data_IF_950549134555
#
_entry.id   IF_950549134555
#
_cell.length_a   1.000
_cell.length_b   1.000
_cell.length_c   1.000
_cell.angle_alpha   90.00
_cell.angle_beta   90.00
_cell.angle_gamma   90.00
#
_symmetry.space_group_name_H-M   'P 1'
#
loop_
_entity.id
_entity.type
_entity.pdbx_description
1 polymer ?
#
# COMPACT_ATOMS: atom_id res chain seq x y z
N UNK A 1 42.89 39.77 -53.92
CA UNK A 1 42.83 40.65 -52.85
C UNK A 1 42.46 40.38 -51.29
N UNK A 2 42.69 40.17 -50.10
CA UNK A 2 43.98 40.29 -49.71
C UNK A 2 44.08 39.48 -49.02
N UNK A 3 45.75 38.84 -48.75
CA UNK A 3 46.37 38.84 -47.52
C UNK A 3 46.15 38.15 -46.14
N UNK A 4 46.42 37.67 -45.60
CA UNK A 4 48.10 37.41 -45.23
C UNK A 4 47.91 36.17 -44.09
N UNK A 5 48.88 35.01 -44.04
CA UNK A 5 50.26 34.87 -43.64
C UNK A 5 50.46 35.26 -42.23
N UNK A 6 50.52 33.79 -41.82
CA UNK A 6 51.84 33.45 -40.67
C UNK A 6 51.15 32.65 -40.34
N UNK A 7 52.34 30.80 -40.32
CA UNK A 7 53.55 30.89 -40.40
C UNK A 7 54.24 31.35 -39.20
N UNK A 8 54.65 30.32 -38.24
CA UNK A 8 55.53 30.01 -36.83
C UNK A 8 56.17 28.15 -37.36
N UNK A 9 57.07 28.29 -37.54
CA UNK A 9 58.13 27.09 -37.93
C UNK A 9 58.70 27.16 -36.63
N UNK A 10 58.98 25.99 -36.12
CA UNK A 10 60.33 24.97 -35.75
C UNK A 10 59.96 24.14 -34.74
N UNK A 11 60.15 22.88 -35.29
CA UNK A 11 60.52 21.23 -34.34
C UNK A 11 61.92 21.39 -34.36
N UNK A 12 62.34 20.13 -33.28
CA UNK A 12 62.12 19.35 -33.20
C UNK A 12 63.04 18.62 -31.55
N UNK A 13 63.01 17.99 -30.74
CA UNK A 13 63.70 17.03 -29.99
C UNK A 13 62.19 16.15 -29.46
N UNK A 14 62.41 15.17 -30.05
CA UNK A 14 62.45 13.43 -29.96
C UNK A 14 62.63 13.00 -28.54
N UNK A 15 61.44 12.17 -28.45
CA UNK A 15 61.64 10.95 -28.21
C UNK A 15 60.75 9.57 -28.22
N UNK A 16 60.91 8.87 -29.45
CA UNK A 16 60.26 7.52 -29.44
C UNK A 16 60.38 6.52 -28.20
N UNK A 17 60.11 5.75 -27.76
CA UNK A 17 58.70 4.64 -28.24
C UNK A 17 57.86 4.34 -27.91
N UNK A 18 56.90 3.28 -27.92
CA UNK A 18 56.65 2.29 -28.24
C UNK A 18 55.96 1.48 -28.19
N UNK A 19 55.27 0.70 -29.43
CA UNK A 19 53.76 -0.27 -29.22
C UNK A 19 52.64 -1.07 -28.28
N UNK A 20 52.21 -0.79 -27.86
CA UNK A 20 51.14 -2.24 -28.21
C UNK A 20 51.54 -2.77 -26.23
N UNK A 21 51.20 -2.43 -25.34
CA UNK A 21 50.19 -3.70 -24.59
C UNK A 21 48.66 -3.00 -23.96
N UNK A 22 47.38 -4.07 -24.43
CA UNK A 22 46.54 -3.63 -23.94
C UNK A 22 46.60 -3.65 -22.59
N UNK A 23 45.50 -3.00 -21.75
CA UNK A 23 45.14 -3.56 -20.23
C UNK A 23 43.70 -3.30 -20.48
N UNK A 24 43.07 -4.29 -20.24
CA UNK A 24 41.76 -4.47 -19.14
C UNK A 24 41.04 -3.14 -18.64
N UNK A 25 39.98 -2.83 -19.38
CA UNK A 25 39.29 -1.71 -18.81
C UNK A 25 38.40 -2.44 -17.25
N UNK A 26 39.09 -1.47 -16.37
CA UNK A 26 39.32 -1.25 -15.32
C UNK A 26 37.45 -0.43 -15.08
N UNK A 27 36.56 -0.93 -15.16
CA UNK A 27 35.13 -0.57 -14.97
C UNK A 27 35.40 -0.49 -13.50
N UNK A 28 35.18 1.01 -13.12
CA UNK A 28 34.88 1.60 -12.07
C UNK A 28 33.63 1.73 -12.58
N UNK A 29 32.26 1.67 -11.64
CA UNK A 29 30.93 2.41 -11.68
C UNK A 29 29.83 0.95 -11.41
N UNK A 30 29.98 0.43 -10.51
CA UNK A 30 28.82 0.42 -10.03
C UNK A 30 28.57 -0.37 -8.41
N UNK A 31 29.20 0.55 -7.31
CA UNK A 31 28.47 0.34 -5.77
C UNK A 31 26.64 0.51 -6.81
N UNK A 32 26.08 -1.16 -6.58
CA UNK A 32 24.71 -1.32 -6.44
C UNK A 32 24.59 -1.03 -4.98
N UNK A 33 23.96 0.29 -5.06
CA UNK A 33 23.20 0.64 -3.87
C UNK A 33 22.09 -0.87 -3.71
N UNK A 34 22.22 -1.49 -2.75
CA UNK A 34 21.08 -1.99 -2.18
C UNK A 34 21.12 -1.66 -1.42
N UNK A 35 20.25 -0.59 -1.50
CA UNK A 35 19.76 0.18 0.09
C UNK A 35 18.72 -1.39 -0.06
N UNK A 36 18.35 -1.38 1.17
CA UNK A 36 17.95 -2.82 1.52
C UNK A 36 16.11 -2.17 1.66
N UNK A 37 15.45 -2.72 0.87
CA UNK A 37 14.08 -2.29 1.25
C UNK A 37 13.77 -2.32 2.50
N UNK A 38 13.46 -1.82 3.28
CA UNK A 38 13.25 -1.84 4.74
C UNK A 38 11.67 -2.64 5.03
N UNK A 39 11.38 -4.24 5.15
CA UNK A 39 10.70 -4.84 5.24
C UNK A 39 9.30 -3.71 6.68
N UNK A 40 8.79 -3.06 6.26
CA UNK A 40 8.16 -2.44 7.62
C UNK A 40 7.30 -3.79 7.61
N UNK A 41 7.66 -4.29 8.93
CA UNK A 41 7.42 -5.29 9.61
C UNK A 41 5.84 -4.81 10.55
N UNK A 42 4.95 -5.32 10.40
CA UNK A 42 3.72 -4.66 11.34
C UNK A 42 4.21 -4.43 12.38
N UNK A 43 3.90 -3.37 13.25
CA UNK A 43 4.39 -3.43 14.56
C UNK A 43 3.11 -4.35 15.21
N UNK A 44 2.31 -5.17 15.30
CA UNK A 44 1.47 -6.16 15.65
C UNK A 44 1.85 -7.26 15.85
N UNK A 45 3.08 -7.64 14.76
CA UNK A 45 4.11 -8.84 14.88
C UNK A 45 5.05 -8.50 15.49
N UNK A 46 5.90 -7.63 16.23
CA UNK A 46 6.08 -7.62 17.27
C UNK A 46 6.00 -7.66 18.43
N UNK A 47 5.02 -6.97 18.46
CA UNK A 47 4.31 -6.39 19.95
C UNK A 47 3.93 -8.03 20.49
N UNK A 48 3.31 -8.45 19.46
CA UNK A 48 2.21 -10.39 19.95
C UNK A 48 3.33 -11.31 19.15
N UNK A 49 4.66 -11.37 19.75
CA UNK A 49 5.64 -12.58 19.54
C UNK A 49 4.81 -14.08 20.03
N UNK A 50 5.19 -15.06 19.67
CA UNK A 50 5.03 -16.51 20.35
C UNK A 50 4.44 -16.60 21.59
N UNK A 51 3.35 -17.25 22.05
CA UNK A 51 2.79 -17.05 23.63
C UNK A 51 3.80 -18.44 24.06
N UNK A 52 4.11 -18.29 25.47
CA UNK A 52 4.93 -18.92 26.26
C UNK A 52 4.40 -19.47 27.22
N UNK A 53 3.36 -18.72 27.79
CA UNK A 53 2.68 -19.05 29.24
C UNK A 53 0.82 -18.82 29.24
N UNK A 54 0.52 -19.11 30.12
CA UNK A 54 -1.03 -19.29 30.39
C UNK A 54 -1.28 -17.93 30.69
N UNK A 55 -0.97 -17.07 31.43
CA UNK A 55 -0.82 -15.58 31.76
C UNK A 55 -0.89 -14.83 30.49
N UNK A 56 0.01 -15.05 29.58
CA UNK A 56 0.57 -14.49 28.53
C UNK A 56 -1.23 -14.43 27.67
N UNK A 57 -1.40 -16.25 27.33
CA UNK A 57 -2.59 -16.27 26.69
C UNK A 57 -3.82 -15.37 26.92
N UNK A 58 -3.93 -15.27 28.36
CA UNK A 58 -5.22 -14.93 28.72
C UNK A 58 -5.18 -13.40 28.36
N UNK A 59 -3.69 -12.18 28.79
CA UNK A 59 -3.72 -11.02 28.11
C UNK A 59 -3.95 -11.15 26.53
N UNK A 60 -3.18 -11.77 26.03
CA UNK A 60 -3.93 -11.92 24.20
C UNK A 60 -4.99 -12.02 24.19
N UNK A 61 -5.80 -12.72 24.49
CA UNK A 61 -7.23 -12.94 24.70
C UNK A 61 -7.89 -11.62 25.23
N UNK A 62 -7.82 -11.38 26.24
CA UNK A 62 -8.06 -9.45 26.77
C UNK A 62 -8.01 -9.05 25.51
N UNK A 63 -7.26 -8.82 24.85
CA UNK A 63 -6.99 -7.83 23.96
C UNK A 63 -7.56 -7.92 22.68
N UNK A 64 -7.54 -9.28 22.19
CA UNK A 64 -8.14 -9.59 21.28
C UNK A 64 -9.80 -8.97 21.31
N UNK A 65 -10.46 -9.96 22.75
CA UNK A 65 -11.53 -9.31 23.04
C UNK A 65 -11.91 -7.54 22.44
N UNK A 66 -11.14 -6.70 23.44
CA UNK A 66 -11.56 -5.11 23.51
C UNK A 66 -11.26 -4.92 22.35
N UNK A 67 -10.45 -5.36 21.40
CA UNK A 67 -10.12 -4.65 20.02
C UNK A 67 -10.86 -5.17 18.90
N UNK A 68 -11.48 -6.29 19.29
CA UNK A 68 -12.43 -7.10 18.40
C UNK A 68 -13.82 -6.36 18.19
N UNK A 69 -14.01 -5.54 19.31
CA UNK A 69 -15.40 -4.77 19.64
C UNK A 69 -15.18 -3.60 18.42
N UNK A 70 -14.02 -2.57 19.05
CA UNK A 70 -13.97 -1.63 17.89
C UNK A 70 -14.29 -1.85 16.46
N UNK A 71 -13.24 -3.20 15.94
CA UNK A 71 -13.06 -3.59 15.12
C UNK A 71 -14.66 -3.58 14.35
N UNK A 72 -15.52 -4.66 15.03
CA UNK A 72 -16.93 -4.88 14.95
C UNK A 72 -17.40 -3.56 14.57
N UNK A 73 -17.64 -2.61 15.20
CA UNK A 73 -18.15 -0.99 15.30
C UNK A 73 -17.76 -0.29 14.04
N UNK A 74 -16.49 -0.15 13.67
CA UNK A 74 -15.80 0.23 12.82
C UNK A 74 -16.15 -0.60 11.35
N UNK A 75 -16.77 -1.88 11.28
CA UNK A 75 -17.17 -2.82 10.13
C UNK A 75 -18.18 -2.49 9.74
N UNK A 76 -19.36 -2.57 10.78
CA UNK A 76 -21.09 -2.12 10.90
C UNK A 76 -20.64 -0.80 10.18
N UNK A 77 -19.86 0.44 10.79
CA UNK A 77 -20.35 1.48 9.95
C UNK A 77 -20.04 2.09 8.53
N UNK A 78 -18.47 1.37 8.26
CA UNK A 78 -18.03 0.81 7.13
C UNK A 78 -19.06 0.28 5.93
N UNK A 79 -19.64 -0.83 6.66
CA UNK A 79 -20.79 -1.92 5.39
C UNK A 79 -22.15 -1.26 5.32
N UNK A 80 -22.91 -0.04 6.64
CA UNK A 80 -23.92 0.49 6.37
C UNK A 80 -23.32 1.68 5.11
N UNK A 81 -22.15 2.68 5.11
CA UNK A 81 -21.73 3.46 4.21
C UNK A 81 -21.85 2.60 2.89
N UNK A 82 -20.99 1.40 2.55
CA UNK A 82 -20.92 0.71 1.61
C UNK A 82 -22.73 0.22 1.24
N UNK A 83 -22.94 0.16 2.06
CA UNK A 83 -24.44 -0.05 1.80
C UNK A 83 -25.91 1.30 0.89
N UNK A 84 -25.44 2.22 1.60
CA UNK A 84 -26.23 3.25 1.16
C UNK A 84 -25.43 3.98 -0.40
N UNK A 85 -24.39 2.99 -0.16
CA UNK A 85 -23.78 3.41 -2.26
C UNK A 85 -24.14 2.53 -3.00
N UNK A 86 -24.48 1.34 -2.98
CA UNK A 86 -25.43 0.19 -3.74
C UNK A 86 -26.71 0.65 -3.89
N UNK A 87 -26.77 1.28 -2.72
CA UNK A 87 -28.25 1.57 -2.75
C UNK A 87 -28.25 2.94 -3.78
N UNK A 88 -27.56 3.87 -3.64
CA UNK A 88 -27.46 4.62 -4.87
C UNK A 88 -26.98 4.23 -5.89
N UNK A 89 -26.46 3.47 -5.95
CA UNK A 89 -26.05 2.46 -7.91
C UNK A 89 -27.39 2.21 -8.05
N UNK A 90 -27.99 1.49 -7.64
CA UNK A 90 -29.34 0.89 -7.56
C UNK A 90 -30.32 1.84 -8.26
N UNK A 91 -30.65 2.97 -7.86
CA UNK A 91 -31.05 4.25 -8.04
C UNK A 91 -30.53 4.72 -9.62
N UNK A 92 -29.66 5.08 -9.58
CA UNK A 92 -29.15 5.48 -10.84
C UNK A 92 -29.52 4.69 -12.03
N UNK A 93 -28.84 3.17 -11.71
CA UNK A 93 -29.45 2.54 -12.98
C UNK A 93 -30.98 2.53 -13.11
N UNK A 94 -31.99 2.68 -11.91
CA UNK A 94 -33.18 2.65 -12.81
C UNK A 94 -33.44 4.12 -13.52
N UNK A 95 -33.42 5.28 -13.07
CA UNK A 95 -33.21 6.45 -13.42
C UNK A 95 -32.63 6.80 -15.14
N UNK A 96 -31.44 5.76 -15.71
CA UNK A 96 -31.08 5.34 -16.39
C UNK A 96 -31.70 4.94 -17.52
N UNK A 97 -32.62 3.70 -17.25
CA UNK A 97 -33.97 3.19 -17.83
C UNK A 97 -35.09 3.71 -17.79
N UNK A 98 -35.92 4.57 -17.60
CA UNK A 98 -36.89 5.25 -17.46
C UNK A 98 -36.75 6.56 -18.07
N UNK A 99 -35.64 7.00 -18.36
CA UNK A 99 -35.60 8.22 -18.91
C UNK A 99 -35.81 8.30 -20.87
N UNK A 100 -36.79 8.28 -21.24
CA UNK A 100 -37.34 7.76 -22.72
C UNK A 100 -37.89 9.08 -23.55
N UNK A 101 -37.94 10.49 -22.83
CA UNK A 101 -38.66 11.61 -23.46
C UNK A 101 -37.24 12.41 -23.11
N UNK A 102 -36.93 13.59 -23.80
CA UNK A 102 -35.60 14.69 -24.08
C UNK A 102 -35.53 15.34 -23.13
N UNK A 103 -36.94 16.01 -22.31
CA UNK A 103 -37.07 16.75 -21.12
C UNK A 103 -36.83 16.80 -19.54
N UNK A 104 -37.70 15.08 -19.89
CA UNK A 104 -37.36 14.01 -18.60
C UNK A 104 -35.48 14.08 -18.27
N UNK A 105 -35.24 13.42 -19.71
CA UNK A 105 -33.60 13.09 -19.90
C UNK A 105 -32.63 14.18 -19.45
N UNK A 106 -32.88 15.15 -19.76
CA UNK A 106 -32.31 16.24 -18.49
C UNK A 106 -32.81 16.70 -17.39
N UNK A 107 -32.97 16.61 -17.04
CA UNK A 107 -33.65 16.45 -15.09
C UNK A 107 -33.27 15.22 -14.62
N UNK A 108 -33.46 13.86 -15.32
CA UNK A 108 -32.42 12.54 -14.79
C UNK A 108 -31.02 12.85 -14.72
N UNK A 109 -30.44 13.32 -15.80
CA UNK A 109 -28.82 13.61 -15.77
C UNK A 109 -28.41 14.49 -14.34
N UNK A 110 -29.10 15.78 -14.50
CA UNK A 110 -28.85 16.53 -13.25
C UNK A 110 -28.64 15.66 -12.41
N UNK A 111 -29.57 15.01 -11.96
CA UNK A 111 -29.76 14.67 -10.80
C UNK A 111 -28.82 12.91 -10.78
N UNK A 112 -28.55 13.03 -11.40
CA UNK A 112 -27.57 11.70 -11.55
C UNK A 112 -25.79 11.86 -11.47
N UNK A 113 -25.83 13.30 -12.06
CA UNK A 113 -24.61 14.22 -11.78
C UNK A 113 -24.23 14.68 -10.30
N UNK A 114 -25.75 15.34 -9.78
CA UNK A 114 -25.18 15.42 -8.06
C UNK A 114 -25.25 14.09 -7.38
N UNK A 115 -26.19 12.85 -7.89
CA UNK A 115 -25.67 11.81 -6.99
C UNK A 115 -24.31 11.60 -6.98
N UNK A 116 -23.86 10.98 -8.05
CA UNK A 116 -22.36 10.59 -8.43
C UNK A 116 -21.27 11.40 -8.01
N UNK A 117 -21.35 12.86 -7.89
CA UNK A 117 -20.56 13.92 -7.30
C UNK A 117 -20.67 13.65 -5.55
N UNK A 118 -21.71 13.22 -5.12
CA UNK A 118 -21.69 13.20 -3.90
C UNK A 118 -21.74 11.62 -3.25
N UNK A 119 -21.52 10.92 -4.25
CA UNK A 119 -20.98 9.89 -4.16
C UNK A 119 -19.30 9.74 -4.23
N UNK A 120 -18.67 9.78 -5.08
CA UNK A 120 -17.79 10.59 -5.31
C UNK A 120 -17.16 11.16 -4.21
N UNK A 121 -17.07 12.14 -3.09
CA UNK A 121 -16.84 12.85 -2.39
C UNK A 121 -16.98 12.44 -1.18
N UNK A 122 -17.94 11.40 -0.64
CA UNK A 122 -18.12 10.09 0.29
C UNK A 122 -17.37 9.15 0.07
N UNK A 123 -16.57 8.91 -0.74
CA UNK A 123 -16.16 7.70 -1.27
C UNK A 123 -14.16 8.20 -1.01
N UNK A 124 -14.53 9.31 -1.52
CA UNK A 124 -12.70 9.92 -1.20
C UNK A 124 -12.96 10.57 0.19
N UNK A 125 -13.76 10.74 1.13
CA UNK A 125 -13.51 11.14 2.35
C UNK A 125 -12.85 10.71 2.78
N UNK A 126 -11.70 11.48 3.29
CA UNK A 126 -10.79 11.02 4.27
C UNK A 126 -11.23 10.31 5.68
N UNK A 127 -11.85 11.00 6.38
CA UNK A 127 -12.50 10.61 7.06
C UNK A 127 -12.61 8.94 6.93
N UNK A 128 -13.70 8.51 5.90
CA UNK A 128 -13.78 6.73 5.66
C UNK A 128 -12.83 6.65 5.44
N UNK A 129 -11.26 7.17 4.50
CA UNK A 129 -10.62 6.11 4.32
C UNK A 129 -9.68 5.78 5.66
N UNK A 130 -10.05 6.78 6.04
CA UNK A 130 -8.87 6.59 7.78
C UNK A 130 -9.76 5.06 8.10
N UNK A 131 -10.82 5.31 8.60
CA UNK A 131 -11.63 4.37 9.41
C UNK A 131 -11.91 2.97 8.45
N UNK A 132 -11.38 2.99 7.34
CA UNK A 132 -11.44 1.71 6.73
C UNK A 132 -9.64 0.93 6.85
N UNK A 133 -8.67 2.18 6.48
CA UNK A 133 -7.40 2.00 6.43
C UNK A 133 -7.59 1.17 8.50
N UNK A 134 -8.11 2.04 9.39
CA UNK A 134 -7.99 1.25 10.79
C UNK A 134 -8.52 -0.03 10.63
N UNK A 135 -9.74 -0.57 10.24
CA UNK A 135 -10.72 -1.63 9.90
C UNK A 135 -9.70 -2.77 9.61
N UNK A 136 -9.30 -2.31 8.30
CA UNK A 136 -8.32 -3.21 7.71
C UNK A 136 -6.64 -3.56 8.80
N UNK A 137 -6.12 -2.65 8.94
CA UNK A 137 -5.51 -2.90 10.55
C UNK A 137 -5.75 -3.91 11.45
N UNK A 138 -6.97 -3.41 11.91
CA UNK A 138 -7.24 -4.41 13.05
C UNK A 138 -8.00 -5.59 12.49
N UNK A 139 -8.31 -5.45 11.33
CA UNK A 139 -8.53 -7.53 10.99
C UNK A 139 -7.18 -8.16 10.74
N UNK A 140 -6.27 -7.28 9.89
CA UNK A 140 -5.10 -8.26 10.62
C UNK A 140 -4.15 -8.25 11.51
N UNK A 141 -4.29 -7.42 12.76
CA UNK A 141 -3.71 -7.80 14.20
C UNK A 141 -4.40 -8.71 14.70
N UNK A 142 -5.69 -8.40 14.63
CA UNK A 142 -6.83 -9.72 15.10
C UNK A 142 -6.91 -10.92 14.67
N UNK A 143 -6.70 -10.89 13.44
CA UNK A 143 -5.85 -12.27 12.85
C UNK A 143 -4.51 -12.85 13.24
N UNK A 144 -3.79 -12.04 13.71
CA UNK A 144 -2.63 -12.34 13.93
C UNK A 144 -2.44 -13.10 15.79
N UNK A 145 -3.13 -12.25 16.24
CA UNK A 145 -3.32 -12.38 17.95
C UNK A 145 -4.24 -13.59 17.68
N UNK A 146 -5.30 -13.99 16.94
CA UNK A 146 -6.01 -15.15 17.38
C UNK A 146 -4.77 -16.22 16.90
N UNK A 147 -4.16 -16.08 15.66
CA UNK A 147 -3.53 -17.57 15.55
C UNK A 147 -2.19 -17.53 16.27
N UNK A 148 -1.74 -16.24 17.37
CA UNK A 148 -0.63 -17.11 18.15
C UNK A 148 -1.28 -17.87 19.09
N UNK A 149 -2.86 -17.03 20.09
CA UNK A 149 -3.56 -17.85 20.94
C UNK A 149 -3.40 -19.68 20.76
N UNK A 150 -4.23 -19.77 19.04
CA UNK A 150 -4.47 -20.63 18.40
C UNK A 150 -3.20 -21.50 18.73
N UNK A 151 -2.18 -21.58 17.96
CA UNK A 151 -0.76 -21.80 18.18
C UNK A 151 -0.65 -22.54 19.37
N UNK A 152 -0.25 -22.03 20.43
CA UNK A 152 -0.45 -22.13 22.02
C UNK A 152 -1.41 -23.27 22.71
N UNK A 153 -2.61 -23.34 22.14
CA UNK A 153 -3.64 -24.21 22.38
C UNK A 153 -3.09 -25.26 21.86
N UNK A 154 -2.82 -25.97 20.66
CA UNK A 154 -2.02 -26.62 19.88
C UNK A 154 -1.20 -27.29 20.76
N UNK A 155 0.16 -26.64 20.82
CA UNK A 155 1.08 -27.24 21.36
C UNK A 155 1.08 -27.59 23.24
N UNK A 156 0.06 -26.89 23.87
CA UNK A 156 -0.29 -27.49 25.00
C UNK A 156 -0.50 -28.59 25.10
N UNK A 157 -1.84 -29.04 23.99
CA UNK A 157 -2.38 -30.04 24.05
C UNK A 157 -1.76 -30.90 23.63
N UNK A 158 -0.88 -30.96 22.85
CA UNK A 158 -0.06 -31.65 22.48
C UNK A 158 0.96 -32.30 23.75
N UNK A 159 1.47 -31.77 24.11
CA UNK A 159 2.18 -31.73 25.25
C UNK A 159 1.81 -32.25 26.48
N UNK A 160 0.77 -32.12 26.81
CA UNK A 160 0.15 -32.39 28.00
C UNK A 160 -0.44 -33.88 27.91
N UNK A 161 0.16 -35.36 26.76
CA UNK A 161 -0.33 -36.40 26.49
C UNK A 161 0.84 -37.62 26.75
N UNK A 162 1.97 -37.11 27.26
CA UNK A 162 2.92 -37.76 27.85
C UNK A 162 3.02 -37.82 29.51
#
# INVERSE_FOLDING_TARGET
MDKSLSKDHLSPHASVPEAQKKPISLRRDTAFEYTPKAHIVADYIIKYPEISCVEEREKYKAVFNDQYQEYKDLHRDISTTLRKFRELDTMMARLLRDGKSQGVRWICNERIQSILKTYQQKKNDPAFLEKKQRCDYLKAKLSHIKNRIRTFDQETMATGQT
#
